data_IF_272516324419
#
_entry.id   IF_272516324419
#
_cell.length_a   1.000
_cell.length_b   1.000
_cell.length_c   1.000
_cell.angle_alpha   90.00
_cell.angle_beta   90.00
_cell.angle_gamma   90.00
#
_symmetry.space_group_name_H-M   'P 1'
#
loop_
_entity.id
_entity.type
_entity.pdbx_description
1 polymer ?
#
# COMPACT_ATOMS: atom_id res chain seq x y z
N UNK A 1 2.49 -28.58 -11.48
CA UNK A 1 1.67 -26.95 -11.68
C UNK A 1 0.24 -26.55 -11.13
N UNK A 2 0.77 -25.88 -10.45
CA UNK A 2 -0.63 -25.18 -9.53
C UNK A 2 -1.16 -24.29 -11.02
N UNK A 3 -2.29 -24.19 -11.26
CA UNK A 3 -2.75 -23.37 -11.95
C UNK A 3 -2.44 -21.92 -11.58
N UNK A 4 -2.37 -20.92 -12.66
CA UNK A 4 -2.56 -19.83 -12.40
C UNK A 4 -3.88 -19.39 -11.58
N UNK A 5 -3.63 -18.37 -10.52
CA UNK A 5 -4.68 -18.38 -9.51
C UNK A 5 -5.65 -17.31 -10.67
N UNK A 6 -7.22 -17.36 -10.53
CA UNK A 6 -7.71 -16.85 -11.18
C UNK A 6 -7.76 -15.22 -11.11
N UNK A 7 -7.89 -14.03 -11.87
CA UNK A 7 -7.74 -12.88 -11.58
C UNK A 7 -9.16 -12.42 -10.24
N UNK A 8 -10.38 -13.28 -10.16
CA UNK A 8 -11.62 -12.91 -9.83
C UNK A 8 -10.95 -13.04 -8.11
N UNK A 9 -9.81 -14.64 -8.21
CA UNK A 9 -9.63 -15.20 -6.70
C UNK A 9 -8.63 -14.43 -5.79
N UNK A 10 -8.30 -12.97 -6.86
CA UNK A 10 -7.02 -12.73 -5.88
C UNK A 10 -7.62 -11.28 -5.85
N UNK A 11 -8.69 -10.59 -6.91
CA UNK A 11 -9.01 -9.49 -6.42
C UNK A 11 -9.82 -9.32 -5.25
N UNK A 12 -10.45 -11.31 -5.00
CA UNK A 12 -11.20 -11.09 -3.16
C UNK A 12 -10.42 -11.31 -2.40
N UNK A 13 -9.48 -11.61 -2.78
CA UNK A 13 -8.01 -11.65 -1.76
C UNK A 13 -7.86 -10.07 -1.21
N UNK A 14 -7.40 -9.63 -2.06
CA UNK A 14 -7.09 -8.07 -1.64
C UNK A 14 -8.21 -7.52 -1.58
N UNK A 15 -9.16 -7.34 -1.96
CA UNK A 15 -10.28 -6.61 -1.27
C UNK A 15 -11.11 -7.08 -0.08
N UNK A 16 -10.30 -8.47 1.11
CA UNK A 16 -10.56 -8.58 2.26
C UNK A 16 -9.47 -8.13 2.60
N UNK A 17 -8.22 -8.12 2.43
CA UNK A 17 -7.16 -7.61 2.86
C UNK A 17 -6.98 -5.85 2.99
N UNK A 18 -7.89 -5.26 2.40
CA UNK A 18 -8.43 -3.79 2.05
C UNK A 18 -9.15 -3.71 3.46
N UNK A 19 -9.62 -4.47 3.78
CA UNK A 19 -11.30 -4.29 4.63
C UNK A 19 -10.35 -4.74 6.13
N UNK A 20 -9.71 -5.52 6.56
CA UNK A 20 -8.69 -5.76 7.46
C UNK A 20 -7.75 -4.65 8.00
N UNK A 21 -7.10 -4.46 7.10
CA UNK A 21 -5.92 -2.86 7.52
C UNK A 21 -7.11 -1.36 7.71
N UNK A 22 -8.25 -1.43 6.47
CA UNK A 22 -8.67 -0.81 7.25
C UNK A 22 -9.43 -0.44 8.82
N UNK A 23 -9.72 -1.70 8.94
CA UNK A 23 -9.84 -1.28 10.19
C UNK A 23 -9.28 -1.81 11.41
N UNK A 24 -8.10 -2.02 11.48
CA UNK A 24 -6.90 -1.84 12.42
C UNK A 24 -5.42 -1.42 11.46
N UNK A 25 -4.63 -0.92 11.81
CA UNK A 25 -3.32 -0.68 11.04
C UNK A 25 -2.32 -1.46 12.10
N UNK A 26 -1.81 -2.76 11.74
CA UNK A 26 -0.96 -3.60 12.39
C UNK A 26 0.25 -3.48 11.37
N UNK A 27 1.45 -2.95 12.08
CA UNK A 27 2.87 -3.12 11.32
C UNK A 27 3.30 -4.78 11.42
N UNK A 28 3.84 -4.86 10.82
CA UNK A 28 5.26 -5.56 11.05
C UNK A 28 5.98 -5.34 12.49
N UNK A 29 6.72 -6.38 13.13
CA UNK A 29 6.82 -6.30 13.89
C UNK A 29 8.35 -5.11 13.70
N UNK A 30 8.44 -4.28 14.48
CA UNK A 30 9.67 -3.09 14.41
C UNK A 30 9.35 -1.98 13.40
N UNK A 31 8.81 -2.04 12.57
CA UNK A 31 8.41 -1.25 11.27
C UNK A 31 7.43 -0.14 11.78
N UNK A 32 6.60 -0.12 12.78
CA UNK A 32 6.29 1.11 13.39
C UNK A 32 7.19 2.42 13.69
N UNK A 33 8.35 1.72 14.27
CA UNK A 33 9.63 2.58 14.15
C UNK A 33 10.25 2.94 13.40
N UNK A 34 10.54 2.08 12.49
CA UNK A 34 11.84 2.46 10.98
C UNK A 34 11.27 3.47 10.75
N UNK A 35 9.73 3.13 9.97
CA UNK A 35 9.34 4.08 8.91
C UNK A 35 9.14 5.60 9.18
N UNK A 36 8.67 5.57 10.09
CA UNK A 36 8.43 6.85 10.63
C UNK A 36 9.73 8.05 10.50
N UNK A 37 10.44 7.23 11.14
CA UNK A 37 12.06 7.90 10.66
C UNK A 37 12.61 8.04 9.88
N UNK A 38 12.52 6.96 9.09
CA UNK A 38 12.99 6.93 7.25
C UNK A 38 12.49 7.97 6.45
N UNK A 39 11.04 8.30 6.92
CA UNK A 39 10.12 9.16 6.17
C UNK A 39 10.63 10.70 6.91
N UNK A 40 10.68 10.83 7.60
CA UNK A 40 11.17 12.58 8.08
C UNK A 40 13.03 12.66 7.78
N UNK A 41 13.94 11.59 7.96
CA UNK A 41 15.22 11.87 7.02
C UNK A 41 15.25 12.06 5.98
N UNK A 42 13.91 11.40 4.56
CA UNK A 42 13.36 11.79 3.37
C UNK A 42 12.39 13.07 3.26
N UNK A 43 12.34 13.88 3.96
CA UNK A 43 11.59 14.99 4.32
C UNK A 43 10.40 14.95 3.46
N UNK A 44 9.49 13.60 3.40
CA UNK A 44 8.11 12.84 3.57
C UNK A 44 7.27 13.37 4.63
N UNK A 45 7.55 13.31 5.84
CA UNK A 45 6.96 13.81 7.13
C UNK A 45 8.18 14.96 7.46
N UNK A 46 7.22 15.82 8.20
CA UNK A 46 7.92 17.38 9.13
C UNK A 46 8.48 16.52 10.24
N UNK A 47 9.67 17.42 10.37
CA UNK A 47 10.54 16.86 11.89
C UNK A 47 9.34 17.04 12.83
N UNK A 48 9.77 15.70 13.70
CA UNK A 48 8.97 15.93 15.07
C UNK A 48 8.00 15.03 14.93
N UNK A 49 7.49 14.59 13.73
CA UNK A 49 5.86 13.65 13.20
C UNK A 49 6.36 12.35 14.07
N UNK A 50 5.32 12.52 14.73
CA UNK A 50 4.72 10.94 15.29
C UNK A 50 4.65 9.90 14.45
N UNK A 51 3.93 8.64 14.73
CA UNK A 51 3.56 7.37 14.61
C UNK A 51 1.97 7.44 14.38
N UNK A 52 1.33 8.58 15.27
CA UNK A 52 -0.05 8.49 14.71
C UNK A 52 0.18 9.55 13.70
N UNK A 53 0.40 10.49 13.29
CA UNK A 53 0.40 11.30 12.25
C UNK A 53 1.13 10.29 10.92
N UNK A 54 1.70 10.10 11.16
CA UNK A 54 2.03 9.03 9.53
C UNK A 54 0.81 7.93 9.60
N UNK A 55 0.59 7.19 10.56
CA UNK A 55 -0.96 6.38 10.25
C UNK A 55 -2.20 7.38 9.55
N UNK A 56 -2.40 8.46 10.31
CA UNK A 56 -3.23 9.12 9.20
C UNK A 56 -3.12 9.42 8.05
N UNK A 57 -2.17 9.22 7.33
CA UNK A 57 -1.89 9.71 5.88
C UNK A 57 -2.16 8.56 5.73
N UNK A 58 -1.55 6.87 5.99
CA UNK A 58 -1.91 5.46 5.81
C UNK A 58 -3.10 5.72 5.72
N UNK A 59 -4.60 5.95 6.58
CA UNK A 59 -5.23 6.19 6.13
C UNK A 59 -6.19 6.87 5.45
N UNK A 60 -5.51 8.27 5.16
CA UNK A 60 -6.10 9.00 4.12
C UNK A 60 -6.47 7.94 2.77
N UNK A 61 -4.77 7.45 2.71
CA UNK A 61 -4.73 6.73 1.25
C UNK A 61 -5.11 5.44 1.15
N UNK A 62 -6.13 4.67 2.44
CA UNK A 62 -6.39 3.76 2.02
C UNK A 62 -7.88 4.14 2.19
N UNK A 63 -8.41 4.96 2.23
CA UNK A 63 -9.91 5.42 2.04
C UNK A 63 -10.24 6.05 1.06
N UNK A 64 -8.88 6.85 0.15
CA UNK A 64 -9.35 7.63 -1.07
C UNK A 64 -10.17 6.89 -2.41
N UNK A 65 -11.36 7.13 -2.61
CA UNK A 65 -12.01 6.33 -3.36
C UNK A 65 -11.57 6.55 -4.85
N UNK A 66 -10.63 7.54 -5.46
CA UNK A 66 -10.36 6.99 -6.27
C UNK A 66 -8.55 6.55 -6.48
N UNK A 67 -7.98 5.92 -5.39
CA UNK A 67 -6.96 5.26 -5.31
C UNK A 67 -6.79 4.19 -6.18
N UNK A 68 -5.84 3.71 -6.88
CA UNK A 68 -5.43 2.99 -7.74
C UNK A 68 -5.03 1.88 -6.59
N UNK A 69 -5.29 0.26 -7.19
CA UNK A 69 -4.75 -0.89 -6.42
C UNK A 69 -3.62 -1.86 -7.30
N UNK A 70 -2.50 -2.29 -6.76
CA UNK A 70 -1.54 -2.99 -7.63
C UNK A 70 -1.31 -4.05 -6.61
N UNK A 71 -0.93 -5.21 -6.86
CA UNK A 71 -0.32 -6.40 -6.40
C UNK A 71 1.60 -6.45 -6.34
N UNK A 72 1.82 -6.00 -5.63
CA UNK A 72 3.31 -6.17 -5.95
C UNK A 72 4.56 -7.64 -5.38
N UNK A 73 3.90 -8.71 -6.49
CA UNK A 73 5.01 -10.02 -6.53
C UNK A 73 6.22 -10.07 -5.95
N UNK A 74 6.45 -11.03 -5.22
CA UNK A 74 7.94 -11.47 -4.86
C UNK A 74 7.89 -12.42 -4.46
N UNK A 75 8.92 -13.43 -5.31
CA UNK A 75 8.54 -14.38 -5.66
C UNK A 75 7.38 -15.31 -5.06
N UNK A 76 6.92 -15.97 -4.51
CA UNK A 76 5.26 -16.96 -4.36
C UNK A 76 3.93 -15.69 -3.49
N UNK A 77 4.55 -14.81 -2.69
CA UNK A 77 4.03 -13.64 -2.11
C UNK A 77 3.53 -12.17 -2.63
N UNK A 78 2.25 -12.39 -2.45
CA UNK A 78 1.64 -11.05 -3.19
C UNK A 78 1.53 -10.30 -2.28
N UNK A 79 1.68 -8.78 -2.35
CA UNK A 79 1.44 -7.51 -1.89
C UNK A 79 0.83 -6.59 -2.35
N UNK A 80 -0.61 -6.66 -1.69
CA UNK A 80 -1.42 -5.76 -1.96
C UNK A 80 -0.65 -4.12 -1.91
N UNK A 81 -1.15 -3.11 -2.63
CA UNK A 81 -0.65 -2.05 -2.46
C UNK A 81 -1.52 -0.66 -2.91
N UNK A 82 -2.17 -0.14 -2.31
CA UNK A 82 -2.91 0.79 -2.63
C UNK A 82 -2.04 2.45 -2.92
N UNK A 83 -2.90 2.86 -4.21
CA UNK A 83 -1.38 3.88 -4.49
C UNK A 83 -2.76 5.15 -4.46
N UNK A 84 -2.16 6.18 -3.68
CA UNK A 84 -3.37 7.53 -4.37
C UNK A 84 -2.90 8.73 -4.05
N UNK A 85 -3.13 9.88 -4.75
CA UNK A 85 -2.74 11.15 -4.57
C UNK A 85 -2.88 11.95 -3.05
N UNK A 86 -1.80 12.67 -2.08
CA UNK A 86 -2.00 13.39 -1.03
C UNK A 86 -1.64 14.95 -1.40
N UNK A 87 -1.97 15.53 -0.62
CA UNK A 87 -1.19 17.12 -0.90
C UNK A 87 0.30 17.15 -2.01
N UNK A 88 -0.27 16.79 -3.53
CA UNK A 88 0.33 16.81 -4.48
C UNK A 88 1.75 16.12 -4.47
N UNK A 89 1.53 14.85 -3.70
CA UNK A 89 2.57 13.83 -3.38
C UNK A 89 1.51 12.41 -3.67
N UNK A 90 2.40 11.96 -4.87
CA UNK A 90 1.67 10.16 -5.06
C UNK A 90 2.48 9.40 -4.02
N UNK A 91 1.45 8.91 -2.73
CA UNK A 91 1.63 8.08 -1.85
C UNK A 91 1.29 6.24 -2.09
N UNK A 92 2.24 5.35 -1.68
CA UNK A 92 1.60 4.10 -1.60
C UNK A 92 2.03 3.13 -0.53
N UNK A 93 0.97 2.89 -0.31
CA UNK A 93 0.71 1.54 1.02
C UNK A 93 0.59 0.16 0.38
N UNK A 94 1.42 -0.39 1.18
CA UNK A 94 2.11 -1.65 1.02
C UNK A 94 1.36 -2.80 2.55
N UNK A 95 1.13 -3.79 1.85
CA UNK A 95 0.66 -4.44 3.10
C UNK A 95 0.65 -5.67 2.41
N UNK A 96 0.46 -7.14 3.70
CA UNK A 96 0.40 -8.17 2.75
C UNK A 96 -1.32 -9.01 3.14
N UNK A 97 -1.46 -10.38 2.32
CA UNK A 97 -3.11 -10.34 2.18
C UNK A 97 -3.77 -10.47 3.73
N UNK A 98 -2.66 -10.80 4.85
CA UNK A 98 -3.43 -10.82 6.41
C UNK A 98 -3.96 -9.25 6.78
N UNK A 99 -3.32 -8.35 5.68
CA UNK A 99 -3.80 -6.87 6.59
C UNK A 99 -2.40 -5.92 7.14
N UNK A 100 -1.41 -7.32 7.07
CA UNK A 100 -0.34 -6.96 7.74
C UNK A 100 0.48 -4.93 7.41
N UNK A 101 1.07 -4.32 7.65
CA UNK A 101 1.36 -3.26 7.18
C UNK A 101 2.76 -3.07 6.79
N UNK A 102 3.23 -3.45 5.58
CA UNK A 102 5.24 -3.97 5.20
C UNK A 102 5.77 -2.68 4.98
N UNK A 103 5.40 -1.57 4.25
CA UNK A 103 5.66 0.12 4.56
C UNK A 103 4.74 1.07 3.16
N UNK A 104 4.97 2.30 3.99
CA UNK A 104 4.28 3.14 3.33
C UNK A 104 5.42 4.60 2.80
N UNK A 105 5.20 5.10 1.61
CA UNK A 105 6.10 6.10 1.11
C UNK A 105 5.22 7.05 0.00
N UNK A 106 5.52 8.40 0.05
CA UNK A 106 5.53 8.89 -1.73
C UNK A 106 7.40 8.12 -2.34
N UNK A 107 7.01 7.55 -3.87
CA UNK A 107 7.93 7.46 -4.45
C UNK A 107 8.28 8.83 -4.98
N UNK A 108 9.80 8.94 -5.18
CA UNK A 108 10.11 10.28 -5.88
C UNK A 108 9.69 10.46 -7.06
N UNK A 109 9.88 9.46 -8.35
CA UNK A 109 9.05 9.53 -9.31
C UNK A 109 7.98 8.52 -9.22
N UNK A 110 7.03 8.50 -8.83
CA UNK A 110 5.72 7.54 -9.17
C UNK A 110 5.16 6.98 -10.32
N UNK A 111 5.45 7.50 -11.61
CA UNK A 111 5.30 7.22 -13.02
C UNK A 111 6.36 6.28 -13.56
N UNK A 112 7.82 6.58 -13.14
CA UNK A 112 8.85 5.34 -13.54
C UNK A 112 8.11 4.06 -12.67
N UNK A 113 8.61 4.46 -11.07
CA UNK A 113 8.64 3.70 -10.06
C UNK A 113 7.61 2.38 -10.22
N UNK A 114 6.61 2.47 -10.70
CA UNK A 114 5.26 1.60 -11.39
C UNK A 114 5.28 1.28 -12.57
N UNK A 115 5.84 1.87 -13.05
CA UNK A 115 6.23 1.27 -14.77
C UNK A 115 7.09 0.36 -15.01
N UNK A 116 8.65 0.70 -14.14
CA UNK A 116 9.94 -0.04 -14.43
C UNK A 116 10.13 -1.51 -14.11
N UNK A 117 9.27 -1.31 -13.18
CA UNK A 117 8.79 -2.16 -11.83
C UNK A 117 7.76 -3.71 -12.38
N UNK A 118 7.97 -4.25 -13.09
CA UNK A 118 7.39 -5.43 -13.76
C UNK A 118 6.79 -6.22 -12.46
N UNK A 119 7.33 -6.13 -11.38
CA UNK A 119 6.40 -7.13 -10.44
C UNK A 119 5.21 -6.49 -9.74
N UNK A 120 4.96 -5.20 -10.36
CA UNK A 120 3.60 -4.18 -9.91
C UNK A 120 2.90 -4.50 -10.84
N UNK A 121 1.65 -5.39 -10.93
CA UNK A 121 0.67 -5.64 -11.52
C UNK A 121 -0.52 -4.89 -10.96
N UNK A 122 -1.43 -3.64 -11.84
CA UNK A 122 -1.93 -3.43 -11.94
C UNK A 122 -3.45 -4.07 -11.81
N UNK A 123 -4.28 -3.75 -10.53
CA UNK A 123 -5.70 -4.72 -10.83
C UNK A 123 -6.74 -3.96 -10.92
N UNK A 124 -6.87 -2.90 -10.75
CA UNK A 124 -7.61 -1.94 -10.93
C UNK A 124 -8.29 -0.84 -9.66
N UNK A 125 -9.46 0.08 -10.09
CA UNK A 125 -9.59 0.74 -8.80
C UNK A 125 -10.01 0.06 -7.48
N UNK A 126 -9.71 1.18 -7.06
CA UNK A 126 -10.52 0.35 -5.54
C UNK A 126 -11.56 0.36 -5.30
N UNK A 127 -12.15 0.81 -5.95
CA UNK A 127 -14.39 1.22 -5.50
C UNK A 127 -14.30 -0.57 -6.49
N UNK A 128 -13.90 -0.85 -7.71
CA UNK A 128 -14.03 -1.81 -8.61
C UNK A 128 -13.48 -3.13 -7.64
N UNK A 129 -12.43 -3.50 -6.99
CA UNK A 129 -12.45 -4.58 -6.59
C UNK A 129 -12.56 -4.77 -4.98
N UNK A 130 -13.64 -3.84 -4.71
CA UNK A 130 -14.40 -3.46 -3.44
C UNK A 130 -16.23 -3.71 -3.49
N UNK A 131 -16.47 -3.74 -4.80
CA UNK A 131 -17.32 -3.82 -5.23
C UNK A 131 -18.22 -5.22 -5.21
#
# INVERSE_FOLDING_TARGET
>A
MSDPEQPTELRQRVAEAIKKIRLELRWKPGKDEEHPIKRIERGHLPPGATLAEYEAIIREVLSDPAARLYVFRSGSTDYPTVVADRTGKRWLVMFSLEGVLETAFPPDDPDVYFRDEPRYIEIGGIQEVLS
#
